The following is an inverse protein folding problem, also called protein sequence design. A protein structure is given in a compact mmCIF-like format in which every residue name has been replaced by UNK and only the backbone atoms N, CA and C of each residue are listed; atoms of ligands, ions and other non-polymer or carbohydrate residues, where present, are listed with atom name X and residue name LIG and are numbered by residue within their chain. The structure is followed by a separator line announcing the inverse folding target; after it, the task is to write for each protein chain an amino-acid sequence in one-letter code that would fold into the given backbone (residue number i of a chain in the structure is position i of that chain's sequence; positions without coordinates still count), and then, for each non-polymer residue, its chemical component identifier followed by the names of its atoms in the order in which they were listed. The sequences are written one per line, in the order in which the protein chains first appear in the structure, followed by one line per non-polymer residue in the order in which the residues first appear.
data_IF_815471104080
#
_entry.id   IF_815471104080
#
_cell.length_a   1.000
_cell.length_b   1.000
_cell.length_c   1.000
_cell.angle_alpha   90.00
_cell.angle_beta   90.00
_cell.angle_gamma   90.00
#
_symmetry.space_group_name_H-M   'P 1'
#
loop_
_entity.id
_entity.type
_entity.pdbx_description
1 polymer ?
#
# COMPACT_ATOMS: atom_id res chain seq x y z
N UNK A 1 -31.64 -21.89 2.50
CA UNK A 1 -30.58 -22.15 1.08
C UNK A 1 -30.10 -20.16 1.29
N UNK A 2 -29.39 -19.94 2.48
CA UNK A 2 -28.52 -18.84 1.72
C UNK A 2 -26.93 -18.90 1.28
N UNK A 3 -27.40 -17.92 0.13
CA UNK A 3 -25.97 -17.57 -0.66
C UNK A 3 -26.16 -16.25 -0.62
N UNK A 4 -26.14 -15.58 0.00
CA UNK A 4 -25.76 -13.99 -0.34
C UNK A 4 -23.98 -13.78 0.35
N UNK A 5 -23.17 -13.97 -0.53
CA UNK A 5 -21.96 -12.48 -1.06
C UNK A 5 -20.94 -13.46 -1.08
N UNK A 6 -20.96 -13.96 -2.45
CA UNK A 6 -19.46 -14.18 -2.90
C UNK A 6 -19.11 -12.46 -3.54
N UNK A 7 -18.89 -11.61 -2.95
CA UNK A 7 -18.04 -10.53 -3.42
C UNK A 7 -16.49 -10.33 -2.62
N UNK A 8 -15.66 -10.75 -3.25
CA UNK A 8 -14.50 -10.20 -2.84
C UNK A 8 -14.18 -8.79 -2.42
N UNK A 9 -14.16 -8.68 -0.71
CA UNK A 9 -13.84 -7.52 -0.50
C UNK A 9 -12.73 -6.98 -1.03
N UNK A 10 -12.58 -6.41 -2.53
CA UNK A 10 -11.63 -5.96 -2.67
C UNK A 10 -11.15 -4.40 -2.52
N UNK A 11 -11.07 -4.19 -1.38
CA UNK A 11 -10.01 -3.07 -0.84
C UNK A 11 -9.01 -3.09 -0.67
N UNK A 12 -8.28 -2.19 -1.70
CA UNK A 12 -6.68 -1.95 -1.92
C UNK A 12 -6.39 -1.27 -0.23
N UNK A 13 -5.02 -1.70 0.00
CA UNK A 13 -4.27 -1.99 1.05
C UNK A 13 -3.27 -0.45 0.83
N UNK A 14 -3.41 0.23 2.59
CA UNK A 14 -2.62 1.53 1.85
C UNK A 14 -1.87 1.64 3.23
N UNK A 15 -0.41 1.89 3.51
CA UNK A 15 1.04 1.92 4.54
C UNK A 15 1.14 3.05 4.42
N UNK A 16 1.38 3.86 5.56
CA UNK A 16 1.88 4.93 5.51
C UNK A 16 3.26 4.95 6.68
N UNK A 17 4.06 5.75 6.69
CA UNK A 17 4.90 5.86 7.90
C UNK A 17 6.03 7.52 7.42
N UNK A 18 6.45 8.02 8.82
CA UNK A 18 6.85 9.59 8.65
C UNK A 18 7.85 9.45 9.70
N UNK A 19 8.50 10.28 9.65
CA UNK A 19 10.04 10.43 10.63
C UNK A 19 10.73 9.89 10.57
N UNK A 20 11.23 8.92 9.06
CA UNK A 20 11.74 7.88 8.80
C UNK A 20 12.77 7.81 8.34
N UNK A 21 14.44 7.91 8.15
CA UNK A 21 15.22 7.73 7.42
C UNK A 21 15.04 6.87 6.07
N UNK A 22 14.31 5.63 6.05
CA UNK A 22 14.29 4.38 5.07
C UNK A 22 12.72 4.33 5.31
N UNK A 23 11.72 5.73 5.09
CA UNK A 23 10.31 5.84 5.09
C UNK A 23 10.00 4.71 3.41
N UNK A 24 10.57 4.93 2.48
CA UNK A 24 9.96 4.60 1.43
C UNK A 24 10.34 2.80 1.33
N UNK A 25 11.57 2.35 2.00
CA UNK A 25 11.64 1.24 2.26
C UNK A 25 10.78 -0.06 3.44
N UNK A 26 10.05 0.90 4.05
CA UNK A 26 9.31 0.28 5.31
C UNK A 26 8.15 0.49 4.77
N UNK A 27 7.55 1.40 4.16
CA UNK A 27 6.19 1.02 2.62
C UNK A 27 6.43 0.45 1.58
N UNK A 28 7.49 -0.28 1.22
CA UNK A 28 7.41 -1.17 0.34
C UNK A 28 7.15 -2.53 1.13
N UNK A 29 7.99 -2.89 2.04
CA UNK A 29 7.57 -3.88 3.04
C UNK A 29 6.15 -4.06 3.79
N UNK A 30 5.87 -2.84 4.13
CA UNK A 30 4.34 -2.54 4.45
C UNK A 30 3.11 -2.65 3.68
N UNK A 31 3.35 -2.53 2.39
CA UNK A 31 2.68 -2.47 1.18
C UNK A 31 2.85 -4.00 0.79
N UNK A 32 3.71 -5.17 0.39
CA UNK A 32 4.31 -6.74 0.43
C UNK A 32 3.56 -7.13 1.59
N UNK A 33 3.66 -6.77 2.84
CA UNK A 33 2.22 -7.70 3.52
C UNK A 33 0.99 -7.23 3.86
N UNK A 34 0.65 -6.25 3.20
CA UNK A 34 -1.17 -5.91 2.48
C UNK A 34 -1.38 -7.04 1.14
N UNK A 35 -0.71 -7.29 0.59
CA UNK A 35 -0.57 -7.87 -0.84
C UNK A 35 -1.30 -8.92 -0.81
N UNK A 36 -1.80 -9.03 -0.43
CA UNK A 36 -3.57 -10.41 -0.26
C UNK A 36 -4.74 -9.33 -0.33
N UNK A 37 -4.43 -7.75 -0.46
CA UNK A 37 -5.86 -6.84 -0.72
C UNK A 37 -5.89 -6.16 -1.75
N UNK A 38 -4.74 -6.53 -2.82
CA UNK A 38 -4.67 -6.45 -4.47
C UNK A 38 -3.09 -6.77 -4.37
N UNK A 39 -3.12 -7.35 -5.70
CA UNK A 39 -2.18 -8.09 -6.73
C UNK A 39 -1.98 -7.56 -8.37
N UNK A 40 -2.95 -6.27 -8.70
CA UNK A 40 -2.96 -5.41 -9.77
C UNK A 40 -1.37 -5.12 -9.96
N UNK A 41 -1.66 -3.79 -8.42
CA UNK A 41 -0.65 -2.64 -8.68
C UNK A 41 -0.12 -2.17 -7.18
N UNK A 42 0.51 -1.32 -7.16
CA UNK A 42 1.33 -0.59 -6.20
C UNK A 42 1.78 0.35 -6.40
N UNK A 43 2.16 1.09 -5.35
CA UNK A 43 2.59 3.01 -5.67
C UNK A 43 2.77 3.01 -4.52
N UNK A 44 4.28 3.89 -4.42
CA UNK A 44 4.55 4.67 -3.00
C UNK A 44 5.12 6.20 -3.71
N UNK A 45 4.73 7.15 -2.86
CA UNK A 45 5.14 8.20 -2.47
C UNK A 45 6.31 8.78 -1.59
N UNK A 46 7.19 9.39 -1.66
CA UNK A 46 7.89 9.91 -0.07
C UNK A 46 7.80 11.03 -0.34
N UNK A 47 8.40 12.09 0.46
CA UNK A 47 8.38 13.20 0.42
C UNK A 47 9.50 13.42 1.22
N UNK A 48 10.72 14.45 0.66
CA UNK A 48 11.97 14.99 1.55
C UNK A 48 12.00 16.27 1.15
N UNK A 49 12.41 17.54 1.75
CA UNK A 49 12.95 18.72 1.56
C UNK A 49 12.37 19.47 0.75
N UNK A 50 11.41 18.97 0.75
CA UNK A 50 10.47 20.11 -0.18
C UNK A 50 9.99 19.38 -1.90
N UNK A 51 10.34 18.38 -1.92
CA UNK A 51 10.23 17.42 -2.79
C UNK A 51 9.58 15.80 -2.95
N UNK A 52 8.75 16.06 -3.79
CA UNK A 52 8.14 14.29 -3.86
C UNK A 52 8.85 13.33 -4.80
N UNK A 53 8.82 12.34 -4.40
CA UNK A 53 9.28 10.86 -5.15
C UNK A 53 8.14 9.97 -4.85
N UNK A 54 8.03 9.59 -6.25
CA UNK A 54 7.06 8.61 -6.89
C UNK A 54 7.63 7.11 -7.30
N UNK A 55 7.16 6.19 -7.15
CA UNK A 55 7.22 4.94 -7.79
C UNK A 55 6.61 4.05 -7.61
N UNK A 56 6.07 3.08 -9.07
CA UNK A 56 4.79 2.49 -9.35
C UNK A 56 5.36 0.95 -9.99
#
# INVERSE_FOLDING_TARGET
MIFKKDKFNEECGVFAIFNHNHASAHTALGLHALQHRGQEAAGIVTYENGKFFSEK
#
